data_IF_236855673062
#
_entry.id   IF_236855673062
#
_cell.length_a   1.000
_cell.length_b   1.000
_cell.length_c   1.000
_cell.angle_alpha   90.00
_cell.angle_beta   90.00
_cell.angle_gamma   90.00
#
_symmetry.space_group_name_H-M   'P 1'
#
loop_
_entity.id
_entity.type
_entity.pdbx_description
1 polymer ?
#
# COMPACT_ATOMS: atom_id res chain seq x y z
N UNK A 1 -9.08 11.26 -0.37
CA UNK A 1 -8.24 12.28 -0.18
C UNK A 1 -7.28 12.17 -1.65
N UNK A 2 -7.11 13.78 -1.66
CA UNK A 2 -6.31 13.76 -3.04
C UNK A 2 -4.74 14.36 -2.97
N UNK A 3 -3.57 13.85 -4.34
CA UNK A 3 -2.55 13.99 -4.37
C UNK A 3 -2.43 14.78 -5.48
N UNK A 4 -1.28 14.93 -6.27
CA UNK A 4 -1.38 15.46 -7.39
C UNK A 4 -1.50 14.45 -8.47
N UNK A 5 -1.31 13.25 -8.79
CA UNK A 5 -1.59 12.92 -9.55
C UNK A 5 -2.84 11.96 -9.24
N UNK A 6 -3.11 11.29 -8.23
CA UNK A 6 -3.99 10.62 -7.71
C UNK A 6 -5.00 10.76 -6.33
N UNK A 7 -5.96 10.33 -6.20
CA UNK A 7 -7.05 9.91 -4.85
C UNK A 7 -6.72 8.67 -4.46
N UNK A 8 -7.02 8.63 -3.83
CA UNK A 8 -7.51 7.51 -2.61
C UNK A 8 -8.80 7.83 -2.08
N UNK A 9 -9.73 6.91 -2.52
CA UNK A 9 -10.77 6.48 -2.15
C UNK A 9 -11.66 5.56 -1.63
N UNK A 10 -12.59 5.61 -0.59
CA UNK A 10 -13.24 3.73 -0.35
C UNK A 10 -13.31 3.12 -1.61
N UNK A 11 -13.46 1.28 -0.81
CA UNK A 11 -13.69 0.49 -2.26
C UNK A 11 -15.43 0.39 -2.44
N UNK A 12 -15.63 0.27 -3.78
CA UNK A 12 -17.15 0.49 -4.49
C UNK A 12 -17.14 -0.87 -4.81
N UNK A 13 -19.15 -0.91 -5.12
CA UNK A 13 -19.06 -2.55 -5.46
C UNK A 13 -19.26 -3.06 -6.82
N UNK A 14 -18.56 -1.68 -7.94
CA UNK A 14 -17.96 -2.07 -9.16
C UNK A 14 -17.01 -1.79 -9.02
N UNK A 15 -16.28 -2.23 -8.14
CA UNK A 15 -14.62 -2.11 -8.12
C UNK A 15 -14.20 -3.72 -8.40
N UNK A 16 -14.92 -4.59 -8.21
CA UNK A 16 -14.56 -6.37 -8.92
C UNK A 16 -13.91 -6.67 -10.00
N UNK A 17 -13.99 -6.01 -10.71
CA UNK A 17 -13.34 -6.09 -12.16
C UNK A 17 -11.84 -5.70 -11.46
N UNK A 18 -11.88 -4.63 -11.17
CA UNK A 18 -10.82 -3.75 -10.51
C UNK A 18 -9.58 -4.33 -9.86
N UNK A 19 -10.33 -5.30 -8.45
CA UNK A 19 -9.99 -6.34 -7.88
C UNK A 19 -9.17 -7.63 -8.79
N UNK A 20 -10.15 -8.38 -9.64
CA UNK A 20 -9.38 -9.13 -10.46
C UNK A 20 -8.06 -8.86 -11.07
N UNK A 21 -8.14 -7.81 -11.60
CA UNK A 21 -6.87 -7.19 -12.34
C UNK A 21 -5.77 -7.23 -11.44
N UNK A 22 -5.78 -6.25 -10.00
CA UNK A 22 -5.36 -6.41 -9.19
C UNK A 22 -4.34 -8.04 -8.75
N UNK A 23 -5.43 -9.32 -8.56
CA UNK A 23 -5.60 -10.59 -8.17
C UNK A 23 -4.65 -11.36 -9.21
N UNK A 24 -4.95 -10.89 -10.40
CA UNK A 24 -4.29 -11.25 -11.50
C UNK A 24 -2.59 -10.93 -11.88
N UNK A 25 -2.38 -10.11 -11.33
CA UNK A 25 -0.59 -9.22 -11.43
C UNK A 25 0.17 -10.15 -10.55
N UNK A 26 1.12 -11.45 -11.19
CA UNK A 26 1.52 -12.35 -10.71
C UNK A 26 2.69 -11.50 -10.22
N UNK A 27 3.35 -10.51 -10.57
CA UNK A 27 4.23 -9.12 -9.79
C UNK A 27 3.92 -9.23 -8.81
N UNK A 28 2.19 -9.18 -7.87
CA UNK A 28 1.47 -8.79 -6.82
C UNK A 28 2.10 -10.03 -5.98
N UNK A 29 1.95 -11.27 -6.00
CA UNK A 29 2.10 -12.16 -5.29
C UNK A 29 3.47 -12.15 -4.17
N UNK A 30 4.35 -11.30 -4.86
CA UNK A 30 5.76 -11.15 -4.40
C UNK A 30 5.53 -10.37 -3.30
N UNK A 31 4.52 -9.52 -3.21
CA UNK A 31 4.66 -8.09 -2.55
C UNK A 31 3.06 -8.81 -1.01
N UNK A 32 2.58 -9.48 -1.71
CA UNK A 32 1.67 -10.06 -0.47
C UNK A 32 1.99 -11.34 0.38
N UNK A 33 2.63 -11.29 1.68
CA UNK A 33 3.33 -11.67 2.48
C UNK A 33 3.08 -13.60 1.73
N UNK A 34 2.29 -14.25 1.19
CA UNK A 34 2.32 -15.33 0.46
C UNK A 34 1.35 -15.31 -0.69
N UNK A 35 1.77 -16.31 -1.82
CA UNK A 35 1.08 -16.20 -3.05
C UNK A 35 -0.12 -16.53 -2.81
N UNK A 36 -1.15 -15.82 -3.23
CA UNK A 36 -2.64 -16.38 -2.42
C UNK A 36 -3.05 -17.43 -3.27
N UNK A 37 -3.87 -18.34 -2.92
CA UNK A 37 -4.45 -19.23 -3.86
C UNK A 37 -5.10 -18.99 -4.48
N UNK A 38 -5.23 -19.32 -6.27
CA UNK A 38 -6.19 -19.03 -7.05
C UNK A 38 -7.50 -18.67 -6.35
N UNK A 39 -8.03 -17.59 -6.90
CA UNK A 39 -9.15 -17.07 -6.26
C UNK A 39 -10.13 -17.24 -7.44
N UNK A 40 -11.82 -17.38 -7.23
CA UNK A 40 -12.60 -17.25 -8.21
C UNK A 40 -13.21 -15.76 -8.12
N UNK A 41 -13.58 -15.36 -9.36
CA UNK A 41 -14.27 -14.02 -10.04
C UNK A 41 -15.56 -14.03 -8.52
N UNK A 42 -16.06 -14.74 -8.11
CA UNK A 42 -16.91 -15.01 -7.18
C UNK A 42 -16.42 -14.60 -5.89
N UNK A 43 -15.51 -15.25 -5.56
CA UNK A 43 -14.72 -15.08 -4.17
C UNK A 43 -14.74 -13.55 -4.13
N UNK A 44 -13.75 -12.88 -5.33
CA UNK A 44 -13.09 -11.86 -5.16
C UNK A 44 -14.75 -10.63 -4.98
N UNK A 45 -15.90 -11.19 -5.81
CA UNK A 45 -16.69 -9.91 -5.87
C UNK A 45 -17.65 -10.01 -4.63
N UNK A 46 -17.49 -11.13 -3.78
CA UNK A 46 -18.02 -11.20 -2.13
C UNK A 46 -16.73 -10.52 -1.64
N UNK A 47 -15.99 -10.57 -1.60
CA UNK A 47 -14.60 -9.64 -0.84
C UNK A 47 -14.82 -8.49 -1.53
N UNK A 48 -14.95 -7.73 -2.12
CA UNK A 48 -15.46 -6.04 -2.81
C UNK A 48 -16.57 -5.97 -2.43
N UNK A 49 -17.64 -6.98 -2.19
CA UNK A 49 -18.84 -6.21 -1.50
C UNK A 49 -18.86 -6.37 0.04
N UNK A 50 -18.07 -6.66 0.40
CA UNK A 50 -18.00 -6.92 2.03
C UNK A 50 -17.06 -5.57 2.14
N UNK A 51 -15.58 -4.98 1.61
CA UNK A 51 -15.09 -4.08 1.86
C UNK A 51 -16.02 -2.99 1.49
N UNK A 52 -16.94 -3.17 0.44
CA UNK A 52 -17.27 -1.70 0.04
C UNK A 52 -18.85 -0.83 0.87
N UNK A 53 -19.48 -2.20 1.91
CA UNK A 53 -20.44 -2.14 3.11
C UNK A 53 -19.52 -2.02 4.33
N UNK A 54 -18.35 -2.65 4.43
CA UNK A 54 -17.75 -2.38 5.81
C UNK A 54 -17.82 -0.69 6.22
N UNK A 55 -18.47 -0.77 7.03
CA UNK A 55 -18.34 0.42 8.17
C UNK A 55 -17.17 0.20 8.50
N UNK A 56 -15.46 1.17 8.37
CA UNK A 56 -14.51 1.30 8.98
C UNK A 56 -14.71 0.92 10.74
N UNK A 57 -14.87 0.63 11.25
CA UNK A 57 -14.26 0.13 12.70
C UNK A 57 -13.28 0.09 13.66
N UNK A 58 -12.41 0.01 12.60
CA UNK A 58 -11.11 -0.59 13.08
C UNK A 58 -10.20 0.95 12.86
N UNK A 59 -8.95 0.54 13.42
CA UNK A 59 -7.87 1.55 12.67
C UNK A 59 -7.07 0.86 11.35
N UNK A 60 -7.41 0.61 11.12
CA UNK A 60 -7.06 -0.57 9.49
C UNK A 60 -7.38 0.07 8.42
N UNK A 61 -7.62 0.47 7.37
CA UNK A 61 -8.06 1.32 6.10
C UNK A 61 -7.44 1.01 4.62
N UNK A 62 -8.34 0.55 3.47
CA UNK A 62 -8.34 -0.07 2.61
C UNK A 62 -8.91 0.79 1.40
N UNK A 63 -8.09 1.32 0.69
CA UNK A 63 -8.37 2.39 -0.12
C UNK A 63 -8.13 2.08 -1.84
N UNK A 64 -9.00 2.41 -2.62
CA UNK A 64 -8.43 2.33 -4.32
C UNK A 64 -7.90 3.68 -4.60
N UNK A 65 -6.86 3.58 -5.22
CA UNK A 65 -5.79 4.71 -5.72
C UNK A 65 -6.30 5.09 -7.38
N UNK A 66 -6.81 5.95 -7.23
CA UNK A 66 -7.60 6.56 -9.04
C UNK A 66 -6.58 7.53 -9.60
N UNK A 67 -6.78 7.49 -10.26
CA UNK A 67 -5.98 8.53 -11.37
C UNK A 67 -6.77 9.64 -11.52
N UNK A 68 -6.34 11.20 -11.37
CA UNK A 68 -7.29 12.54 -10.87
C UNK A 68 -7.47 12.84 -12.37
N UNK A 69 -7.21 12.67 -13.32
CA UNK A 69 -7.14 12.68 -14.87
C UNK A 69 -8.51 12.18 -15.50
N UNK A 70 -8.54 11.27 -15.18
CA UNK A 70 -10.03 10.35 -16.03
C UNK A 70 -10.56 9.43 -14.96
N UNK A 71 -10.37 9.53 -13.83
CA UNK A 71 -10.84 8.49 -12.86
C UNK A 71 -10.55 7.10 -12.78
N UNK A 72 -9.48 6.64 -13.63
CA UNK A 72 -9.28 5.35 -13.91
C UNK A 72 -8.38 4.86 -12.40
N UNK A 73 -8.50 3.32 -11.86
CA UNK A 73 -8.05 2.78 -11.35
C UNK A 73 -6.73 2.40 -11.82
N UNK A 74 -5.99 2.94 -10.70
CA UNK A 74 -4.50 2.48 -10.89
C UNK A 74 -4.09 1.56 -9.90
N UNK A 75 -4.59 1.15 -8.74
CA UNK A 75 -4.17 0.53 -7.64
C UNK A 75 -4.69 -0.05 -6.39
N UNK A 76 -4.26 -0.28 -5.43
CA UNK A 76 -4.90 -0.66 -4.35
C UNK A 76 -3.56 -0.12 -3.23
N UNK A 77 -4.16 0.56 -2.06
CA UNK A 77 -3.27 0.44 -0.67
C UNK A 77 -4.07 0.16 0.57
N UNK A 78 -3.14 -0.50 1.35
CA UNK A 78 -4.09 -0.41 2.56
C UNK A 78 -3.06 -0.36 3.79
N UNK A 79 -3.59 -0.41 4.59
CA UNK A 79 -3.06 0.08 6.28
C UNK A 79 -3.25 -1.47 6.98
N UNK A 80 -1.99 -1.38 7.24
CA UNK A 80 -2.14 -2.71 8.78
C UNK A 80 -1.40 -2.43 9.82
N UNK A 81 -1.71 -3.03 10.74
CA UNK A 81 -0.83 -2.99 12.31
C UNK A 81 -1.04 -1.71 13.18
N UNK A 82 -2.02 -0.92 12.38
CA UNK A 82 -2.26 0.78 12.85
C UNK A 82 -2.34 0.71 14.43
N UNK A 83 -2.13 1.18 15.30
CA UNK A 83 -1.95 1.26 16.57
C UNK A 83 -1.86 2.72 16.85
N UNK A 84 -3.51 3.29 16.70
CA UNK A 84 -3.47 4.59 17.55
C UNK A 84 -3.07 4.89 19.06
N UNK A 85 -2.73 4.19 19.92
CA UNK A 85 -2.24 4.62 21.13
C UNK A 85 -0.80 4.65 20.89
N UNK A 86 0.06 3.63 20.66
CA UNK A 86 1.13 3.85 20.16
C UNK A 86 1.96 5.28 18.81
N UNK A 87 0.93 5.68 18.07
CA UNK A 87 0.73 6.52 17.19
C UNK A 87 1.46 6.02 15.61
N UNK A 88 1.03 4.66 15.69
CA UNK A 88 2.31 3.39 14.45
C UNK A 88 1.30 2.89 13.53
N UNK A 89 1.54 2.93 12.35
CA UNK A 89 0.80 1.87 11.79
C UNK A 89 2.46 1.45 10.03
N UNK A 90 1.81 0.35 9.73
CA UNK A 90 2.45 -0.01 8.25
C UNK A 90 1.77 -0.04 7.36
N UNK A 91 2.28 -0.10 5.85
CA UNK A 91 0.93 -0.29 4.92
C UNK A 91 1.54 -1.02 3.53
N UNK A 92 0.86 -1.20 3.04
CA UNK A 92 1.03 -2.05 1.57
C UNK A 92 0.52 -1.15 0.28
N UNK A 93 1.19 -1.37 -0.65
CA UNK A 93 0.30 -0.71 -1.79
C UNK A 93 0.57 -1.51 -3.08
N UNK A 94 0.22 -1.80 -4.15
CA UNK A 94 -0.12 -2.16 -5.13
C UNK A 94 -0.50 -1.27 -6.67
N UNK A 95 0.30 -0.99 -7.51
CA UNK A 95 0.26 -0.50 -8.98
C UNK A 95 -0.02 -1.75 -9.81
N UNK A 96 -0.89 -1.07 -10.38
CA UNK A 96 -1.24 -2.12 -11.75
C UNK A 96 -0.19 -2.11 -12.98
N UNK A 97 0.03 -3.32 -13.52
CA UNK A 97 1.76 -3.63 -14.57
C UNK A 97 1.31 -2.38 -15.38
N UNK A 98 0.49 -1.90 -16.01
CA UNK A 98 0.26 -1.06 -16.91
C UNK A 98 0.27 0.59 -16.64
N UNK A 99 0.46 0.26 -14.98
CA UNK A 99 0.21 2.02 -14.80
C UNK A 99 1.75 1.85 -13.87
N UNK A 100 2.70 1.26 -14.18
CA UNK A 100 3.93 1.85 -13.30
C UNK A 100 4.87 2.56 -14.23
N UNK A 101 5.61 2.60 -13.00
CA UNK A 101 6.49 4.19 -13.56
C UNK A 101 6.50 5.51 -13.95
N UNK A 102 4.86 5.75 -13.54
CA UNK A 102 4.42 7.47 -13.64
C UNK A 102 3.96 7.96 -12.32
N UNK A 103 4.72 7.27 -11.52
CA UNK A 103 4.53 8.11 -10.16
C UNK A 103 3.59 7.85 -9.54
N UNK A 104 2.91 7.68 -9.66
CA UNK A 104 1.37 7.09 -9.07
C UNK A 104 1.61 6.11 -7.54
N UNK A 105 2.34 5.47 -7.46
CA UNK A 105 2.75 5.04 -6.06
C UNK A 105 3.58 5.43 -5.05
N UNK A 106 4.61 6.47 -5.64
CA UNK A 106 4.61 8.06 -4.52
C UNK A 106 3.95 8.88 -4.60
N UNK A 107 3.03 9.36 -5.45
CA UNK A 107 2.22 10.25 -4.93
C UNK A 107 0.65 9.53 -3.82
N UNK A 108 0.03 8.51 -4.15
CA UNK A 108 -0.88 7.70 -3.13
C UNK A 108 -0.39 7.48 -1.94
N UNK A 109 1.40 6.91 -1.83
CA UNK A 109 2.18 7.13 -0.17
C UNK A 109 1.97 8.43 0.47
N UNK A 110 2.57 9.32 -0.34
CA UNK A 110 2.40 10.95 0.00
C UNK A 110 1.04 11.06 0.90
N UNK A 111 -0.10 10.78 0.06
CA UNK A 111 -1.34 11.35 0.23
C UNK A 111 -1.76 10.39 1.97
N UNK A 112 -1.29 9.20 1.87
CA UNK A 112 -1.64 7.90 2.76
C UNK A 112 -0.99 8.90 4.07
N UNK A 113 0.12 9.02 3.79
CA UNK A 113 1.26 9.48 4.95
C UNK A 113 0.64 10.91 5.62
N UNK A 114 0.50 11.64 4.86
CA UNK A 114 -0.21 13.49 4.92
C UNK A 114 -1.53 12.65 5.63
N UNK A 115 -2.31 11.94 5.36
CA UNK A 115 -3.95 11.84 6.00
C UNK A 115 -3.58 11.04 7.74
N UNK A 116 -2.58 10.10 7.77
CA UNK A 116 -2.06 9.75 8.72
C UNK A 116 -1.82 10.19 9.84
N UNK A 117 -0.69 11.16 9.06
CA UNK A 117 0.61 12.01 10.16
C UNK A 117 -0.60 13.36 10.72
N UNK A 118 -1.32 14.03 10.29
CA UNK A 118 -1.96 15.21 10.03
C UNK A 118 -3.29 14.85 10.53
N UNK A 119 -3.86 14.34 10.03
CA UNK A 119 -5.31 13.79 10.45
C UNK A 119 -6.43 13.12 11.78
N UNK A 120 -4.79 11.58 11.13
CA UNK A 120 -5.45 10.44 12.61
C UNK A 120 -4.36 10.89 13.25
N UNK A 121 -3.38 11.90 13.53
CA UNK A 121 -2.03 12.38 14.25
C UNK A 121 -1.30 11.10 14.89
N UNK A 122 -1.01 10.27 13.97
CA UNK A 122 0.06 8.97 14.34
C UNK A 122 1.58 10.14 13.94
N UNK A 123 2.68 9.07 14.73
CA UNK A 123 3.62 9.86 14.57
C UNK A 123 4.82 9.29 14.01
N UNK A 124 4.72 8.15 13.52
CA UNK A 124 5.31 7.23 12.58
C UNK A 124 4.78 6.18 11.74
N UNK A 125 5.06 5.74 10.74
CA UNK A 125 4.71 4.81 9.60
C UNK A 125 5.98 3.92 9.59
N UNK A 126 5.52 2.64 8.89
CA UNK A 126 6.55 1.46 8.96
C UNK A 126 5.93 0.78 7.79
N UNK A 127 7.28 -0.01 6.91
CA UNK A 127 6.74 -0.73 5.60
C UNK A 127 8.00 -1.76 5.53
N UNK A 128 7.12 -3.28 5.08
CA UNK A 128 8.26 -4.37 4.86
C UNK A 128 8.81 -4.48 3.41
N UNK A 129 9.66 -4.76 2.70
CA UNK A 129 9.92 -4.59 1.53
C UNK A 129 10.91 -5.94 1.42
N UNK A 130 10.73 -7.20 0.82
CA UNK A 130 11.85 -8.00 0.18
C UNK A 130 12.67 -7.54 -0.43
N UNK A 131 13.78 -7.64 -0.43
CA UNK A 131 15.24 -7.18 -0.99
C UNK A 131 15.26 -7.46 -2.18
N UNK A 132 14.67 -8.15 -2.85
CA UNK A 132 14.52 -8.32 -4.38
C UNK A 132 13.93 -6.98 -5.27
N UNK A 133 13.08 -6.62 -4.34
CA UNK A 133 12.06 -5.37 -4.50
C UNK A 133 12.66 -4.18 -4.65
N UNK A 134 13.42 -4.15 -5.72
CA UNK A 134 14.71 -2.85 -5.85
C UNK A 134 13.56 -1.23 -6.48
N UNK A 135 12.53 -1.58 -6.52
CA UNK A 135 11.85 -0.18 -7.29
C UNK A 135 11.10 0.25 -6.06
N UNK A 136 10.45 -0.76 -5.00
CA UNK A 136 10.36 -0.38 -3.57
C UNK A 136 10.71 0.07 -2.77
N UNK A 137 12.16 -0.38 -2.77
CA UNK A 137 13.37 -0.32 -1.75
C UNK A 137 13.84 1.70 -2.03
N UNK A 138 13.96 2.09 -3.49
CA UNK A 138 14.33 2.96 -4.04
C UNK A 138 12.96 3.94 -3.64
N UNK A 139 11.85 4.11 -4.20
CA UNK A 139 10.48 4.47 -3.87
C UNK A 139 10.85 4.83 -2.19
N UNK A 140 10.71 4.13 -1.35
CA UNK A 140 10.97 4.62 -0.31
C UNK A 140 11.89 5.38 0.36
N UNK A 141 13.24 5.06 -0.06
CA UNK A 141 14.18 5.63 0.16
C UNK A 141 13.83 7.16 -0.22
N UNK A 142 13.35 7.56 -1.70
CA UNK A 142 13.45 8.58 -2.04
C UNK A 142 12.12 10.18 -1.47
N UNK A 143 10.91 9.08 -0.73
CA UNK A 143 10.49 9.41 0.10
C UNK A 143 11.07 9.95 1.70
N UNK A 144 11.75 9.28 1.65
CA UNK A 144 12.56 9.91 3.30
C UNK A 144 12.65 8.73 4.25
N UNK A 145 12.09 7.50 3.94
CA UNK A 145 12.20 6.14 4.88
C UNK A 145 13.64 5.53 4.84
N UNK A 146 13.94 5.40 6.28
CA UNK A 146 15.30 4.61 6.63
C UNK A 146 15.06 2.93 6.66
N UNK A 147 16.42 2.44 6.26
CA UNK A 147 16.40 1.20 6.92
C UNK A 147 16.53 1.15 8.23
N UNK A 148 15.87 0.07 9.23
CA UNK A 148 15.56 -0.14 10.27
C UNK A 148 16.05 -1.27 10.78
N UNK A 149 16.00 -2.53 10.04
CA UNK A 149 16.49 -3.61 10.33
C UNK A 149 16.30 -4.86 9.12
N UNK A 150 16.59 -5.89 9.09
CA UNK A 150 16.83 -6.97 8.04
C UNK A 150 16.15 -8.23 8.93
N UNK A 151 15.05 -8.76 8.86
CA UNK A 151 14.70 -10.26 8.90
C UNK A 151 15.41 -11.65 8.00
N UNK A 152 16.14 -12.00 8.46
CA UNK A 152 16.63 -13.02 7.38
C UNK A 152 15.85 -14.39 6.83
N UNK A 153 15.87 -14.76 5.73
CA UNK A 153 15.25 -15.93 5.24
C UNK A 153 13.83 -15.92 5.53
N UNK A 154 12.83 -14.73 5.64
CA UNK A 154 11.27 -14.73 5.59
C UNK A 154 10.59 -14.91 4.87
N UNK A 155 10.61 -15.43 3.40
CA UNK A 155 9.77 -15.67 2.50
C UNK A 155 11.15 -17.11 2.12
N UNK A 156 9.79 -17.50 0.88
CA UNK A 156 10.93 -18.61 0.18
C UNK A 156 9.79 -18.28 -1.28
N UNK A 157 10.54 -18.21 -1.96
CA UNK A 157 9.98 -17.72 -3.32
C UNK A 157 10.84 -18.00 -4.64
N UNK A 158 10.60 -18.29 -5.82
CA UNK A 158 10.73 -18.59 -6.55
C UNK A 158 11.92 -19.84 -6.39
N UNK A 159 12.10 -20.92 -5.67
CA UNK A 159 13.57 -21.94 -4.97
C UNK A 159 14.53 -20.99 -4.31
N UNK A 160 14.36 -19.80 -3.77
CA UNK A 160 15.23 -18.82 -2.80
C UNK A 160 14.63 -18.43 -1.49
N UNK A 161 15.41 -18.03 -0.72
CA UNK A 161 15.15 -17.50 0.57
C UNK A 161 14.76 -16.12 0.41
N UNK A 162 14.16 -15.11 1.04
CA UNK A 162 14.10 -13.58 0.63
C UNK A 162 14.29 -12.99 1.71
N UNK A 163 14.76 -12.50 2.49
CA UNK A 163 14.92 -11.55 3.15
C UNK A 163 14.06 -10.80 3.00
N UNK A 164 13.19 -9.74 4.26
CA UNK A 164 12.57 -8.64 4.38
C UNK A 164 13.09 -7.61 4.88
N UNK A 165 12.85 -6.47 4.82
CA UNK A 165 13.97 -5.41 5.16
C UNK A 165 12.55 -4.45 5.62
N UNK A 166 13.14 -4.05 6.88
CA UNK A 166 11.57 -2.63 7.49
C UNK A 166 12.74 -1.46 7.32
N UNK A 167 11.45 -0.94 6.52
CA UNK A 167 11.83 0.44 6.77
C UNK A 167 10.79 1.53 7.18
N UNK A 168 10.98 2.46 7.79
CA UNK A 168 9.98 3.50 8.46
C UNK A 168 10.96 5.12 8.19
N UNK A 169 9.60 5.83 8.56
CA UNK A 169 9.68 6.88 8.69
C UNK A 169 9.09 7.66 9.79
N UNK A 170 9.51 8.56 10.32
CA UNK A 170 8.75 9.65 11.43
C UNK A 170 8.34 11.10 10.92
N UNK A 171 6.79 11.46 11.81
CA UNK A 171 5.93 12.63 11.11
C UNK A 171 7.03 13.76 10.29
N UNK A 172 7.69 13.89 11.58
CA UNK A 172 8.67 15.05 11.47
C UNK A 172 9.28 15.43 10.44
N UNK A 173 9.75 13.82 10.13
CA UNK A 173 11.20 13.83 9.08
C UNK A 173 10.08 13.68 7.54
N UNK A 174 8.97 13.46 7.71
CA UNK A 174 8.00 13.24 6.77
C UNK A 174 8.01 14.86 6.08
N UNK A 175 7.29 15.54 7.18
CA UNK A 175 6.42 16.85 7.12
C UNK A 175 7.78 17.56 6.78
N UNK A 176 9.28 17.58 6.94
CA UNK A 176 10.46 17.97 6.68
C UNK A 176 10.38 18.12 5.49
N UNK A 177 10.29 17.33 4.72
CA UNK A 177 10.44 16.43 3.01
C UNK A 177 9.65 16.96 2.28
N UNK A 178 8.37 16.83 2.63
CA UNK A 178 7.23 17.06 1.97
C UNK A 178 6.21 18.34 2.26
N UNK A 179 6.49 18.81 3.71
CA UNK A 179 5.54 20.29 3.65
C UNK A 179 4.31 19.72 4.47
N UNK A 180 3.77 20.54 5.40
CA UNK A 180 2.39 20.13 5.87
C UNK A 180 1.04 20.21 4.66
#
# INVERSE_FOLDING_TARGET
>A
MAGKLVRLRGVALEDTRDHLELFADDAAALFMDVTPPPQSEAAIDDWTSWLARKIPTGPNRFFQIERLADGEHVGGLRTNDADPAAGVFSYGLQILQKHRGRGYARDAITVCLRFHCMTLRYESAHVYVFENNLASIRLHEQIGFTLEGRQRRSAFYSEEFLDLLRYSIAKESFLKLHGA
#
